data_IF_191559684689
#
_entry.id   IF_191559684689
#
_cell.length_a   1.000
_cell.length_b   1.000
_cell.length_c   1.000
_cell.angle_alpha   90.00
_cell.angle_beta   90.00
_cell.angle_gamma   90.00
#
_symmetry.space_group_name_H-M   'P 1'
#
loop_
_entity.id
_entity.type
_entity.pdbx_description
1 polymer ?
#
# COMPACT_ATOMS: atom_id res chain seq x y z
N UNK A 1 -2.59 1.75 28.85
CA UNK A 1 -2.57 0.82 27.77
C UNK A 1 -3.25 1.44 26.70
N UNK A 2 -2.73 2.37 25.61
CA UNK A 2 -3.09 2.96 24.61
C UNK A 2 -3.76 1.54 23.17
N UNK A 3 -5.35 1.61 23.21
CA UNK A 3 -6.02 0.81 22.19
C UNK A 3 -5.04 0.64 21.27
N UNK A 4 -4.82 -0.39 20.20
CA UNK A 4 -4.49 -0.42 18.98
C UNK A 4 -5.48 -1.06 17.86
N UNK A 5 -5.42 -0.09 16.99
CA UNK A 5 -6.07 -0.38 15.91
C UNK A 5 -5.61 -0.51 14.42
N UNK A 6 -6.13 -1.53 13.22
CA UNK A 6 -5.59 -1.78 12.38
C UNK A 6 -6.25 -1.33 11.38
N UNK A 7 -5.04 -1.22 10.44
CA UNK A 7 -5.03 -0.21 9.56
C UNK A 7 -4.25 -0.94 8.25
N UNK A 8 -4.98 -1.20 7.37
CA UNK A 8 -4.74 -1.27 5.91
C UNK A 8 -3.84 -0.56 4.73
N UNK A 9 -2.73 -0.58 4.55
CA UNK A 9 -1.96 0.34 3.82
C UNK A 9 -1.95 -0.40 2.54
N UNK A 10 -1.63 0.63 1.11
CA UNK A 10 -1.75 -0.10 -0.17
C UNK A 10 0.32 0.89 -0.57
N UNK A 11 0.55 -0.14 -1.06
CA UNK A 11 2.42 0.83 -0.91
C UNK A 11 2.51 -0.11 -2.83
N UNK A 12 3.43 1.33 -3.32
CA UNK A 12 3.16 1.32 -4.82
C UNK A 12 4.97 1.46 -4.67
N UNK A 13 5.36 0.72 -6.17
CA UNK A 13 6.88 1.60 -6.86
C UNK A 13 6.55 1.16 -8.46
N UNK A 14 7.63 1.80 -8.94
CA UNK A 14 7.64 1.72 -10.78
C UNK A 14 8.88 2.37 -11.17
N UNK A 15 9.94 2.70 -10.44
CA UNK A 15 11.16 2.86 -10.42
C UNK A 15 12.37 2.51 -9.71
N UNK A 16 12.95 2.06 -10.58
CA UNK A 16 14.98 1.35 -10.26
C UNK A 16 14.29 -0.22 -9.24
N UNK A 17 14.95 -0.18 -8.48
CA UNK A 17 14.51 -1.33 -7.93
C UNK A 17 13.39 -1.27 -6.26
N UNK A 18 12.03 -1.35 -7.57
CA UNK A 18 11.00 -0.89 -6.83
C UNK A 18 10.91 -1.99 -5.69
N UNK A 19 11.86 -3.46 -5.81
CA UNK A 19 11.19 -4.89 -4.68
C UNK A 19 11.72 -4.14 -3.45
N UNK A 20 13.12 -4.08 -3.91
CA UNK A 20 13.89 -3.52 -2.35
C UNK A 20 12.87 -2.02 -2.17
N UNK A 21 12.45 -1.31 -2.95
CA UNK A 21 11.70 -0.25 -1.82
C UNK A 21 10.52 -0.82 -1.24
N UNK A 22 9.99 -1.50 -1.50
CA UNK A 22 8.63 -1.54 -1.09
C UNK A 22 8.96 -2.69 0.54
N UNK A 23 10.22 -3.35 0.25
CA UNK A 23 10.73 -4.23 1.48
C UNK A 23 11.20 -3.50 2.67
N UNK A 24 12.28 -2.48 2.45
CA UNK A 24 12.17 -1.29 2.87
C UNK A 24 11.27 -0.59 3.54
N UNK A 25 10.98 0.00 2.25
CA UNK A 25 9.02 0.67 3.19
C UNK A 25 8.74 0.31 4.98
N UNK A 26 8.38 -1.39 4.15
CA UNK A 26 7.96 -2.38 5.13
C UNK A 26 8.41 -1.86 6.39
N UNK A 27 9.75 -2.52 6.65
CA UNK A 27 10.37 -2.14 7.16
C UNK A 27 10.32 -0.94 8.06
N UNK A 28 10.58 0.22 7.31
CA UNK A 28 10.71 1.63 7.88
C UNK A 28 9.33 1.71 8.45
N UNK A 29 8.33 1.70 8.09
CA UNK A 29 7.11 1.60 8.67
C UNK A 29 7.10 1.35 9.76
N UNK A 30 7.87 -0.28 10.33
CA UNK A 30 7.61 -0.98 11.08
C UNK A 30 8.54 -0.88 12.47
N UNK A 31 10.08 -0.09 12.25
CA UNK A 31 10.86 0.41 12.82
C UNK A 31 10.29 1.64 14.41
N UNK A 32 9.20 1.52 14.03
CA UNK A 32 8.55 2.31 15.41
C UNK A 32 7.64 1.24 16.54
N UNK A 33 7.98 1.39 17.37
CA UNK A 33 7.29 0.23 18.62
C UNK A 33 5.47 0.56 18.33
N UNK A 34 5.67 1.96 17.90
CA UNK A 34 4.03 2.32 17.96
C UNK A 34 3.03 1.65 16.46
N UNK A 35 4.22 0.94 15.59
CA UNK A 35 3.18 0.36 14.65
C UNK A 35 4.05 -1.36 14.13
N UNK A 36 3.09 -2.01 14.30
CA UNK A 36 3.27 -3.42 14.21
C UNK A 36 2.50 -4.27 13.14
N UNK A 37 3.20 -4.47 12.22
CA UNK A 37 3.13 -5.83 11.16
C UNK A 37 2.68 -6.85 11.37
N UNK A 38 1.23 -7.09 10.84
CA UNK A 38 0.49 -8.53 11.18
C UNK A 38 0.30 -9.17 9.71
N UNK A 39 0.14 -8.79 8.46
CA UNK A 39 0.25 -9.30 7.37
C UNK A 39 0.61 -9.03 6.30
N UNK A 40 1.22 -9.44 5.46
CA UNK A 40 1.92 -8.88 4.33
C UNK A 40 1.31 -9.45 2.90
N UNK A 41 1.03 -9.02 1.79
CA UNK A 41 0.06 -9.94 0.51
C UNK A 41 1.20 -10.07 -0.21
N UNK A 42 1.11 -10.77 -1.02
CA UNK A 42 1.99 -11.25 -2.64
C UNK A 42 2.19 -10.16 -3.25
N UNK A 43 3.41 -9.67 -3.91
CA UNK A 43 3.63 -8.46 -4.62
C UNK A 43 2.78 -8.99 -6.23
N UNK A 44 2.54 -7.59 -6.72
CA UNK A 44 1.90 -7.56 -8.16
C UNK A 44 2.72 -6.62 -8.43
N UNK A 45 2.38 -6.80 -10.23
CA UNK A 45 2.66 -6.10 -11.26
C UNK A 45 1.33 -5.60 -11.53
N UNK A 46 1.51 -4.41 -12.16
CA UNK A 46 0.35 -3.65 -12.69
C UNK A 46 0.91 -2.64 -13.95
N UNK A 47 -0.27 -2.50 -15.21
CA UNK A 47 0.53 -1.66 -15.94
C UNK A 47 -0.23 -0.15 -15.63
N UNK A 48 0.74 0.97 -15.52
CA UNK A 48 0.43 2.71 -15.43
C UNK A 48 -1.15 2.77 -15.99
N UNK A 49 -1.89 3.46 -15.83
CA UNK A 49 -3.38 4.07 -16.00
C UNK A 49 -2.90 5.47 -16.05
N UNK A 50 -2.87 5.44 -17.58
CA UNK A 50 -2.33 7.12 -18.28
C UNK A 50 -0.54 7.40 -17.85
N UNK A 51 -0.07 8.30 -18.22
CA UNK A 51 1.17 9.11 -18.59
C UNK A 51 1.70 8.14 -19.63
N UNK A 52 3.30 8.70 -19.61
CA UNK A 52 4.13 8.56 -20.51
C UNK A 52 4.04 7.14 -20.98
N UNK A 53 4.35 6.95 -22.15
CA UNK A 53 3.58 5.38 -22.93
C UNK A 53 4.79 4.57 -22.29
N UNK A 54 6.02 4.83 -21.63
CA UNK A 54 7.21 3.88 -21.54
C UNK A 54 7.49 3.97 -20.64
N UNK A 55 6.84 4.65 -19.06
CA UNK A 55 6.72 4.08 -17.88
C UNK A 55 6.94 2.87 -17.46
N UNK A 56 7.99 1.97 -16.36
CA UNK A 56 7.75 0.70 -16.05
C UNK A 56 6.81 0.86 -15.28
N UNK A 57 6.25 -0.95 -15.24
CA UNK A 57 5.74 -1.34 -14.38
C UNK A 57 5.43 -1.02 -13.20
N UNK A 58 4.57 -0.87 -12.38
CA UNK A 58 4.32 -0.68 -11.12
C UNK A 58 4.54 -2.03 -10.43
N UNK A 59 5.34 -1.99 -8.75
CA UNK A 59 4.88 -3.63 -8.29
C UNK A 59 4.20 -2.60 -6.89
N UNK A 60 2.96 -2.93 -6.74
CA UNK A 60 2.49 -3.00 -5.58
C UNK A 60 1.86 -3.94 -4.33
N UNK A 61 1.70 -3.79 -3.55
CA UNK A 61 1.61 -4.66 -2.28
C UNK A 61 0.75 -4.31 -1.42
N UNK A 62 -0.14 -4.78 -0.29
CA UNK A 62 -0.99 -4.20 0.74
C UNK A 62 -0.40 -4.88 2.31
N UNK A 63 -0.69 -4.19 3.20
CA UNK A 63 -0.46 -4.96 4.18
C UNK A 63 -1.42 -4.52 5.45
N UNK A 64 -1.78 -5.36 6.25
CA UNK A 64 -2.17 -5.15 7.34
C UNK A 64 -1.04 -5.09 8.55
N UNK A 65 -1.38 -3.28 9.73
CA UNK A 65 -0.62 -3.33 10.62
C UNK A 65 -1.24 -3.03 11.77
N UNK A 66 -0.99 -2.89 13.05
CA UNK A 66 -1.75 -2.55 14.31
C UNK A 66 -0.92 -1.54 14.98
N UNK A 67 -1.36 -0.17 15.08
CA UNK A 67 -0.91 0.92 15.43
C UNK A 67 -1.62 1.34 16.74
N UNK A 68 -1.04 2.22 17.98
CA UNK A 68 -1.52 3.09 18.88
C UNK A 68 -1.07 4.51 18.51
N UNK A 69 -0.93 4.63 16.92
CA UNK A 69 -0.70 6.46 16.64
C UNK A 69 -2.32 6.86 16.43
N UNK A 70 -2.73 8.07 16.60
CA UNK A 70 -3.63 8.90 15.77
C UNK A 70 -3.68 8.31 14.76
N UNK A 71 -4.56 8.44 13.87
CA UNK A 71 -4.79 8.81 12.72
C UNK A 71 -4.13 9.67 11.57
N UNK A 72 -3.92 10.71 11.85
CA UNK A 72 -3.36 11.76 11.42
C UNK A 72 -1.82 11.93 11.98
N UNK A 73 -1.74 11.29 12.67
CA UNK A 73 -0.66 10.70 13.33
C UNK A 73 0.27 9.82 12.72
N UNK A 74 -0.81 8.85 12.18
CA UNK A 74 -0.11 7.75 11.67
C UNK A 74 -0.02 8.31 9.97
N UNK A 75 -0.99 9.02 8.92
CA UNK A 75 -0.60 9.92 8.32
C UNK A 75 0.88 9.96 8.40
N UNK A 76 1.07 11.16 9.00
CA UNK A 76 2.50 11.26 9.14
C UNK A 76 3.82 10.85 9.60
N UNK A 77 3.46 9.62 9.77
CA UNK A 77 4.45 8.53 9.38
C UNK A 77 4.55 7.80 8.64
N UNK A 78 3.66 7.42 8.08
CA UNK A 78 3.48 6.65 6.34
C UNK A 78 4.27 8.30 5.32
N UNK A 79 3.84 9.22 5.30
CA UNK A 79 4.23 10.36 4.70
C UNK A 79 5.82 10.80 4.84
N UNK A 80 6.07 10.41 6.42
CA UNK A 80 8.06 10.51 6.59
C UNK A 80 8.73 9.62 5.78
N UNK A 81 8.46 7.73 5.83
CA UNK A 81 8.64 6.96 4.80
C UNK A 81 8.64 7.18 3.52
N UNK A 82 7.47 7.48 2.90
CA UNK A 82 7.87 8.02 1.81
C UNK A 82 8.90 9.22 1.43
N UNK A 83 9.00 10.03 2.20
CA UNK A 83 10.23 11.24 2.22
C UNK A 83 11.07 10.20 2.21
N UNK A 84 11.78 9.72 3.16
CA UNK A 84 12.65 9.23 3.09
C UNK A 84 13.28 7.99 1.93
N UNK A 85 12.37 7.67 1.54
CA UNK A 85 13.02 7.23 -0.15
C UNK A 85 12.53 7.64 -0.84
N UNK A 86 12.14 8.89 -1.08
CA UNK A 86 12.08 9.98 -2.41
C UNK A 86 13.66 10.40 -2.47
N UNK A 87 14.14 10.92 -1.12
CA UNK A 87 15.47 11.35 -1.02
C UNK A 87 16.73 10.65 -1.20
N UNK A 88 16.37 9.32 -1.36
CA UNK A 88 17.27 8.43 -2.01
C UNK A 88 17.76 7.94 -3.38
N UNK A 89 17.88 8.92 -4.18
CA UNK A 89 17.55 9.32 -5.12
C UNK A 89 18.36 10.78 -5.86
N UNK A 90 19.52 10.65 -6.50
CA UNK A 90 20.27 12.21 -7.01
C UNK A 90 19.31 12.76 -8.25
N UNK A 91 18.24 12.40 -8.56
CA UNK A 91 17.80 12.89 -9.39
C UNK A 91 16.42 13.73 -9.43
N UNK A 92 16.57 15.27 -9.07
CA UNK A 92 16.07 15.98 -9.60
C UNK A 92 14.79 15.72 -10.15
N UNK A 93 13.37 15.95 -10.30
CA UNK A 93 12.75 15.80 -11.20
C UNK A 93 12.04 14.40 -11.58
N UNK A 94 12.46 13.64 -11.19
CA UNK A 94 12.25 12.16 -11.90
C UNK A 94 10.74 11.60 -11.06
N UNK A 95 9.77 10.80 -11.93
CA UNK A 95 8.20 10.00 -11.00
C UNK A 95 8.82 10.07 -9.50
N UNK A 96 7.75 9.54 -8.81
CA UNK A 96 7.66 9.25 -7.43
C UNK A 96 8.12 7.75 -7.52
N UNK A 97 9.33 7.73 -6.08
CA UNK A 97 9.98 6.31 -6.01
C UNK A 97 8.86 5.00 -5.08
N UNK A 98 7.89 5.63 -4.33
CA UNK A 98 6.89 4.90 -3.56
C UNK A 98 5.89 5.98 -3.19
N UNK A 99 5.04 5.28 -3.18
CA UNK A 99 3.61 5.87 -2.48
C UNK A 99 3.08 4.95 -1.35
N UNK A 100 2.48 5.47 -0.54
CA UNK A 100 1.98 4.95 0.78
C UNK A 100 0.45 5.25 0.93
N UNK A 101 -0.59 4.43 0.33
CA UNK A 101 -2.22 4.95 0.96
C UNK A 101 -2.33 4.53 1.88
N UNK A 102 -3.07 5.14 2.71
CA UNK A 102 -4.13 4.61 4.10
C UNK A 102 -5.49 4.05 3.25
N UNK A 103 -5.64 2.58 3.21
CA UNK A 103 -6.75 1.92 3.05
C UNK A 103 -7.82 2.19 4.11
N UNK A 104 -7.64 1.84 5.41
CA UNK A 104 -8.74 1.65 5.97
C UNK A 104 -7.89 2.65 7.50
N UNK A 105 -8.59 2.49 8.45
CA UNK A 105 -8.04 2.85 10.22
C UNK A 105 -9.07 2.53 11.09
N UNK A 106 -9.07 1.17 11.93
CA UNK A 106 -10.45 1.07 12.89
C UNK A 106 -11.30 1.02 11.99
N UNK A 107 -12.50 1.42 12.83
CA UNK A 107 -13.32 2.23 13.03
C UNK A 107 -13.61 4.19 12.19
N UNK A 108 -12.37 4.11 12.27
CA UNK A 108 -12.64 5.44 11.99
C UNK A 108 -13.08 6.17 10.79
N UNK A 109 -13.76 7.25 10.42
CA UNK A 109 -14.09 7.32 9.23
C UNK A 109 -14.09 8.86 9.18
N UNK A 110 -13.35 9.49 7.95
CA UNK A 110 -13.16 10.86 7.60
C UNK A 110 -13.46 11.76 6.02
N UNK A 111 -13.84 12.21 5.62
CA UNK A 111 -13.89 12.97 4.47
C UNK A 111 -13.03 14.52 4.12
N UNK A 112 -11.99 14.63 5.74
CA UNK A 112 -11.14 15.36 5.24
C UNK A 112 -10.27 15.35 4.31
N UNK A 113 -10.09 16.29 3.44
CA UNK A 113 -8.76 16.30 2.63
C UNK A 113 -7.65 16.06 2.85
N UNK A 114 -7.18 15.92 3.54
CA UNK A 114 -5.84 15.56 4.16
C UNK A 114 -5.76 14.08 4.83
N UNK A 115 -6.77 13.38 5.07
CA UNK A 115 -6.91 12.00 5.20
C UNK A 115 -8.84 11.69 5.13
N UNK A 116 -9.09 11.16 4.10
CA UNK A 116 -10.32 10.55 4.07
C UNK A 116 -10.12 9.03 3.75
N UNK A 117 -11.01 8.86 4.57
CA UNK A 117 -11.42 7.29 5.33
C UNK A 117 -12.59 6.74 5.05
N UNK A 118 -12.72 5.45 4.59
CA UNK A 118 -12.04 4.42 3.76
C UNK A 118 -11.28 5.34 2.89
N UNK A 119 -9.86 5.32 1.73
CA UNK A 119 -9.82 5.45 0.89
C UNK A 119 -10.65 5.95 -0.25
N UNK A 120 -10.71 6.69 -0.99
CA UNK A 120 -12.12 6.81 -1.72
C UNK A 120 -11.99 6.24 -3.01
N UNK A 121 -10.90 5.87 -3.34
CA UNK A 121 -10.96 5.30 -4.82
C UNK A 121 -10.52 3.46 -4.31
N UNK A 122 -10.03 3.13 -3.24
CA UNK A 122 -9.59 2.11 -3.19
C UNK A 122 -10.47 0.87 -4.12
N UNK A 123 -11.61 0.99 -3.39
CA UNK A 123 -12.93 -0.21 -4.02
C UNK A 123 -12.89 0.11 -5.67
N UNK A 124 -11.94 0.57 -6.57
CA UNK A 124 -12.11 0.80 -7.83
C UNK A 124 -10.62 0.22 -7.92
N UNK A 125 -9.48 0.36 -7.14
CA UNK A 125 -8.10 -0.13 -8.07
C UNK A 125 -8.15 -2.19 -7.68
N UNK A 126 -7.68 -2.45 -8.32
CA UNK A 126 -7.78 -3.95 -8.94
C UNK A 126 -5.90 -4.18 -8.42
N UNK A 127 -5.09 -3.29 -8.24
CA UNK A 127 -3.58 -3.17 -7.77
C UNK A 127 -3.69 -3.10 -6.15
N UNK A 128 -4.50 -2.86 -5.80
CA UNK A 128 -5.03 -2.60 -4.31
C UNK A 128 -5.82 -3.74 -3.68
N UNK A 129 -6.90 -4.23 -4.66
CA UNK A 129 -7.76 -5.30 -4.12
C UNK A 129 -7.26 -6.50 -4.74
N UNK A 130 -6.86 -6.86 -5.59
CA UNK A 130 -6.17 -8.17 -5.47
C UNK A 130 -5.49 -8.89 -4.58
N UNK A 131 -3.89 -8.12 -4.37
CA UNK A 131 -3.52 -8.45 -3.35
C UNK A 131 -4.13 -8.56 -1.86
N UNK A 132 -5.03 -7.76 -1.26
CA UNK A 132 -5.58 -7.61 -0.39
C UNK A 132 -5.98 -8.87 -0.51
N UNK A 133 -7.19 -9.41 -1.74
CA UNK A 133 -8.23 -10.36 -1.74
C UNK A 133 -6.76 -11.96 -1.29
N UNK A 134 -5.97 -12.03 -2.35
CA UNK A 134 -4.88 -12.87 -1.57
C UNK A 134 -4.26 -13.45 -0.40
N UNK A 135 -4.53 -12.18 0.43
CA UNK A 135 -3.53 -11.73 1.61
C UNK A 135 -4.68 -12.79 2.49
N UNK A 136 -6.07 -12.19 2.50
CA UNK A 136 -6.98 -12.36 3.20
C UNK A 136 -8.18 -12.78 2.06
N UNK A 137 -9.22 -13.68 2.39
CA UNK A 137 -10.05 -13.67 1.02
C UNK A 137 -11.59 -13.52 1.84
N UNK A 138 -11.70 -13.07 3.55
CA UNK A 138 -12.55 -12.51 3.92
C UNK A 138 -12.74 -11.18 3.97
N UNK A 139 -12.19 -10.63 3.85
CA UNK A 139 -10.92 -8.66 4.07
C UNK A 139 -12.47 -8.18 3.65
N UNK A 140 -13.12 -7.31 4.22
CA UNK A 140 -14.44 -6.26 3.88
C UNK A 140 -13.61 -4.96 3.55
N UNK A 141 -14.16 -4.38 2.83
CA UNK A 141 -14.09 -2.66 2.18
C UNK A 141 -15.39 -2.36 2.08
N UNK A 142 -15.65 -0.95 2.84
CA UNK A 142 -17.05 -0.51 3.16
C UNK A 142 -18.04 -1.49 3.37
N UNK A 143 -17.91 -2.31 3.94
CA UNK A 143 -19.31 -3.02 3.72
C UNK A 143 -19.12 -4.53 2.54
N UNK A 144 -18.61 -4.67 2.01
CA UNK A 144 -18.40 -5.70 0.69
C UNK A 144 -17.14 -5.99 0.93
N UNK A 145 -17.07 -7.73 0.61
CA UNK A 145 -15.88 -8.40 0.71
C UNK A 145 -14.88 -7.77 -0.37
N UNK A 146 -13.66 -8.30 -0.07
CA UNK A 146 -12.38 -7.32 -1.22
C UNK A 146 -12.36 -8.14 -2.43
N UNK A 147 -12.97 -9.30 -2.37
CA UNK A 147 -12.84 -10.67 -3.04
C UNK A 147 -13.91 -10.20 -4.39
N UNK A 148 -15.11 -9.53 -3.69
CA UNK A 148 -16.18 -9.59 -4.66
C UNK A 148 -15.93 -8.21 -5.56
N UNK A 149 -15.21 -6.81 -4.72
CA UNK A 149 -14.88 -5.78 -5.07
C UNK A 149 -13.77 -6.00 -6.45
N UNK A 150 -12.63 -6.68 -6.17
CA UNK A 150 -12.09 -7.03 -7.42
C UNK A 150 -12.49 -7.61 -8.74
N UNK A 151 -13.69 -8.19 -9.08
CA UNK A 151 -14.47 -8.51 -9.96
C UNK A 151 -14.90 -7.27 -10.58
N UNK A 152 -15.48 -6.69 -9.68
CA UNK A 152 -15.93 -4.89 -10.34
C UNK A 152 -15.22 -4.51 -11.38
N UNK A 153 -13.18 -4.34 -10.82
CA UNK A 153 -12.21 -3.32 -11.34
C UNK A 153 -12.67 -3.62 -12.87
N UNK A 154 -12.07 -2.48 -13.70
CA UNK A 154 -11.98 -2.78 -14.92
C UNK A 154 -10.09 -3.35 -15.67
N UNK A 155 -9.39 -2.67 -14.40
CA UNK A 155 -8.11 -2.98 -14.43
C UNK A 155 -7.50 -4.74 -14.09
N UNK A 156 -8.30 -5.29 -13.95
CA UNK A 156 -8.09 -6.71 -13.50
C UNK A 156 -7.15 -7.62 -13.89
N UNK A 157 -7.86 -7.64 -15.59
CA UNK A 157 -6.46 -8.07 -16.56
C UNK A 157 -5.33 -7.92 -16.63
N UNK A 158 -5.10 -6.55 -16.04
CA UNK A 158 -3.31 -5.72 -15.55
C UNK A 158 -2.82 -6.65 -14.90
N UNK A 159 -3.39 -7.81 -13.86
CA UNK A 159 -2.59 -7.80 -12.64
C UNK A 159 -1.95 -9.35 -12.52
N UNK A 160 -0.84 -8.82 -12.64
CA UNK A 160 0.06 -10.48 -12.48
C UNK A 160 0.84 -10.45 -11.11
N UNK A 161 0.93 -11.61 -10.53
CA UNK A 161 1.62 -11.86 -9.22
C UNK A 161 3.61 -11.54 -9.94
N UNK A 162 4.20 -11.28 -8.93
CA UNK A 162 5.64 -10.95 -9.48
C UNK A 162 6.12 -11.82 -8.36
N UNK A 163 6.93 -12.66 -9.94
CA UNK A 163 7.79 -13.74 -9.19
C UNK A 163 9.17 -13.42 -9.37
N UNK A 164 9.72 -12.48 -8.22
CA UNK A 164 10.84 -12.00 -8.50
C UNK A 164 11.88 -12.88 -7.42
N UNK A 165 13.21 -13.02 -7.55
CA UNK A 165 14.34 -13.83 -6.81
C UNK A 165 13.94 -14.31 -5.50
N UNK A 166 14.20 -15.37 -4.62
CA UNK A 166 13.53 -15.26 -3.26
C UNK A 166 13.12 -15.41 -2.11
N UNK A 167 11.81 -15.94 -1.85
CA UNK A 167 11.08 -15.56 -0.85
C UNK A 167 11.72 -15.37 0.54
N UNK A 168 13.21 -14.72 0.61
CA UNK A 168 13.34 -13.98 1.75
C UNK A 168 12.46 -12.18 2.28
N UNK A 169 11.31 -12.59 2.36
CA UNK A 169 11.23 -11.00 3.24
C UNK A 169 11.58 -11.14 5.15
N UNK A 170 12.61 -9.72 4.73
CA UNK A 170 13.54 -9.94 5.83
C UNK A 170 12.12 -8.88 6.83
N UNK A 171 11.80 -9.40 8.13
CA UNK A 171 11.37 -8.47 8.69
C UNK A 171 11.97 -7.70 9.40
#
# INVERSE_FOLDING_TARGET
>A
MTERVRSVLALGSNLGDSHSTLSLAVADLVDSARVRLREVSPVVRSIPVGGPADQPEYLNMVIEVETDLGPYEFLAHCQSVEEKHHRTRDVRWGPRTLDIDIITFGDFRSDDERLTIPHPRAAERAFVLQPWAWMDSTALLGGRLVTELVNDTADRTGIRPYEGADTQWVP
#
